data_IF_483624047476
#
_entry.id   IF_483624047476
#
_cell.length_a   1.000
_cell.length_b   1.000
_cell.length_c   1.000
_cell.angle_alpha   90.00
_cell.angle_beta   90.00
_cell.angle_gamma   90.00
#
_symmetry.space_group_name_H-M   'P 1'
#
loop_
_entity.id
_entity.type
_entity.pdbx_description
1 polymer ?
#
# COMPACT_ATOMS: atom_id res chain seq x y z
N UNK A 1 0.81 -27.40 23.41
CA UNK A 1 0.64 -27.76 22.18
C UNK A 1 0.02 -26.81 21.12
N UNK A 2 0.85 -26.44 20.41
CA UNK A 2 0.86 -24.88 19.47
C UNK A 2 -0.31 -25.61 18.14
N UNK A 3 -1.02 -25.09 17.90
CA UNK A 3 -2.18 -25.45 16.52
C UNK A 3 -1.20 -24.64 15.74
N UNK A 4 -0.78 -24.94 14.34
CA UNK A 4 -0.23 -25.15 13.14
C UNK A 4 -1.52 -24.79 12.52
N UNK A 5 -2.10 -24.17 11.87
CA UNK A 5 -3.16 -23.86 11.15
C UNK A 5 -2.84 -23.54 9.99
N UNK A 6 -2.71 -24.57 8.76
CA UNK A 6 -1.97 -23.96 7.32
C UNK A 6 -3.50 -22.84 6.81
N UNK A 7 -3.15 -21.31 6.73
CA UNK A 7 -3.54 -20.48 5.85
C UNK A 7 -3.20 -20.44 4.71
N UNK A 8 -4.21 -20.49 4.03
CA UNK A 8 -3.83 -20.02 2.10
C UNK A 8 -4.13 -18.66 2.41
N UNK A 9 -3.37 -17.83 1.44
CA UNK A 9 -3.37 -16.04 1.19
C UNK A 9 -3.38 -15.91 -0.31
N UNK A 10 -4.07 -15.15 -0.61
CA UNK A 10 -4.52 -14.87 -1.76
C UNK A 10 -3.78 -13.33 -2.10
N UNK A 11 -2.59 -12.88 -2.63
CA UNK A 11 -2.33 -11.57 -2.35
C UNK A 11 -2.47 -11.08 -4.56
N UNK A 12 -2.87 -10.07 -4.47
CA UNK A 12 -3.79 -9.00 -5.56
C UNK A 12 -2.84 -7.80 -5.05
N UNK A 13 -2.15 -7.38 -6.25
CA UNK A 13 -1.31 -5.67 -6.17
C UNK A 13 -2.62 -5.12 -7.89
N UNK A 14 -3.36 -4.00 -7.43
CA UNK A 14 -3.70 -3.02 -8.14
C UNK A 14 -3.70 -2.19 -7.57
N UNK A 15 -3.87 -0.71 -8.76
CA UNK A 15 -3.68 0.49 -8.47
C UNK A 15 -5.17 0.92 -6.89
N UNK A 16 -5.10 2.14 -6.76
CA UNK A 16 -6.05 2.34 -5.63
C UNK A 16 -7.18 2.51 -6.29
N UNK A 17 -7.28 2.88 -7.60
CA UNK A 17 -8.92 3.09 -7.75
C UNK A 17 -9.69 1.90 -8.26
N UNK A 18 -9.15 0.82 -8.12
CA UNK A 18 -9.48 -0.72 -8.32
C UNK A 18 -9.84 -1.43 -7.01
N UNK A 19 -9.00 -1.09 -6.26
CA UNK A 19 -9.18 -1.21 -4.94
C UNK A 19 -10.79 -2.00 -4.57
N UNK A 20 -11.25 -0.64 -4.25
CA UNK A 20 -12.62 -0.42 -3.95
C UNK A 20 -13.30 -1.30 -4.83
N UNK A 21 -13.25 -1.09 -5.93
CA UNK A 21 -14.13 -2.20 -6.73
C UNK A 21 -14.28 -3.69 -6.77
N UNK A 22 -12.93 -3.80 -6.20
CA UNK A 22 -12.41 -5.40 -5.54
C UNK A 22 -13.32 -5.84 -4.88
N UNK A 23 -13.53 -5.15 -3.68
CA UNK A 23 -13.62 -5.33 -2.60
C UNK A 23 -15.66 -5.15 -2.37
N UNK A 24 -15.84 -4.17 -3.52
CA UNK A 24 -17.67 -4.33 -3.82
C UNK A 24 -17.83 -5.26 -4.46
N UNK A 25 -17.39 -6.22 -5.41
CA UNK A 25 -17.67 -7.29 -6.25
C UNK A 25 -17.72 -8.33 -5.29
N UNK A 26 -16.93 -8.27 -3.98
CA UNK A 26 -16.24 -9.38 -3.54
C UNK A 26 -15.78 -10.69 -4.36
N UNK A 27 -14.73 -10.23 -5.06
CA UNK A 27 -13.48 -10.47 -5.36
C UNK A 27 -12.50 -10.85 -4.44
N UNK A 28 -11.99 -9.85 -3.87
CA UNK A 28 -11.28 -9.65 -2.49
C UNK A 28 -12.09 -9.31 -0.92
N UNK A 29 -11.25 -10.18 0.18
CA UNK A 29 -12.46 -10.08 1.35
C UNK A 29 -11.50 -9.02 2.60
N UNK A 30 -10.65 -8.62 2.02
CA UNK A 30 -9.99 -6.76 2.71
C UNK A 30 -9.33 -6.39 1.78
N UNK A 31 -8.83 -4.98 1.76
CA UNK A 31 -7.68 -4.12 1.30
C UNK A 31 -7.24 -3.32 1.89
N UNK A 32 -5.75 -3.05 1.07
CA UNK A 32 -5.60 -1.75 2.21
C UNK A 32 -5.51 -0.59 0.86
N UNK A 33 -5.75 0.55 1.26
CA UNK A 33 -6.31 1.60 0.27
C UNK A 33 -6.00 3.06 1.25
N UNK A 34 -5.48 4.02 0.37
CA UNK A 34 -5.74 5.62 0.82
C UNK A 34 -7.11 6.20 1.42
N UNK A 35 -8.01 6.24 1.12
CA UNK A 35 -9.20 6.43 1.33
C UNK A 35 -9.87 6.35 2.94
N UNK A 36 -9.82 7.40 3.40
CA UNK A 36 -10.46 7.36 5.09
C UNK A 36 -11.24 6.91 5.27
N UNK A 37 -12.07 6.99 4.04
CA UNK A 37 -14.04 6.19 3.98
C UNK A 37 -14.13 4.65 3.97
N UNK A 38 -14.75 4.50 4.55
CA UNK A 38 -14.89 3.42 4.85
C UNK A 38 -16.18 2.96 3.43
N UNK A 39 -16.03 2.04 2.99
CA UNK A 39 -17.39 1.45 2.05
C UNK A 39 -18.52 0.78 2.77
N UNK A 40 -19.31 0.96 2.45
CA UNK A 40 -20.81 0.78 3.01
C UNK A 40 -20.64 -0.44 3.61
N UNK A 41 -21.29 -1.11 4.95
CA UNK A 41 -20.92 -2.37 5.71
C UNK A 41 -19.46 -2.82 5.63
N UNK A 42 -18.37 -2.16 5.62
CA UNK A 42 -17.44 -2.28 5.94
C UNK A 42 -16.88 -1.59 6.99
N UNK A 43 -15.43 -2.36 7.84
CA UNK A 43 -14.64 -1.67 8.73
C UNK A 43 -13.35 -0.73 7.85
N UNK A 44 -13.13 0.05 7.99
CA UNK A 44 -11.92 0.93 7.73
C UNK A 44 -11.11 0.88 9.17
N UNK A 45 -9.89 0.61 9.23
CA UNK A 45 -8.64 0.67 10.44
C UNK A 45 -7.46 1.52 10.02
N UNK A 46 -7.31 2.52 9.97
CA UNK A 46 -5.58 3.11 10.20
C UNK A 46 -4.38 2.29 10.59
N UNK A 47 -3.80 1.93 9.44
CA UNK A 47 -2.54 1.18 9.28
C UNK A 47 -1.02 2.23 9.76
N UNK A 48 -1.32 3.28 9.47
CA UNK A 48 0.08 4.57 9.47
C UNK A 48 0.01 4.81 8.28
N UNK A 49 1.28 5.64 8.09
CA UNK A 49 1.63 6.73 6.88
C UNK A 49 2.47 6.33 6.40
N UNK A 50 2.50 6.39 5.47
CA UNK A 50 3.29 5.87 4.12
C UNK A 50 4.53 7.41 3.64
N UNK A 51 5.56 6.94 4.13
CA UNK A 51 7.09 8.05 3.73
C UNK A 51 7.71 7.87 2.54
N UNK A 52 6.95 8.47 1.66
CA UNK A 52 8.50 8.60 0.44
C UNK A 52 9.42 9.50 0.80
N UNK A 53 10.68 8.74 -0.02
CA UNK A 53 11.61 9.76 0.12
C UNK A 53 12.38 9.79 -1.13
N UNK A 54 12.40 11.08 -1.68
CA UNK A 54 13.36 11.00 -2.80
C UNK A 54 14.73 10.77 -2.36
N UNK A 55 15.89 9.64 -3.68
CA UNK A 55 16.53 8.97 -3.16
C UNK A 55 17.26 8.66 -4.36
N UNK A 56 18.55 8.95 -4.19
CA UNK A 56 19.68 8.38 -5.69
C UNK A 56 20.80 7.98 -5.25
N UNK A 57 21.38 7.45 -5.96
CA UNK A 57 23.30 6.90 -5.81
C UNK A 57 23.71 8.44 -5.57
N UNK A 58 25.19 7.82 -4.92
CA UNK A 58 26.27 9.52 -4.29
C UNK A 58 26.35 9.91 -5.49
N UNK A 59 26.98 8.95 -6.90
CA UNK A 59 27.53 9.34 -7.83
C UNK A 59 26.28 10.09 -8.32
N UNK A 60 25.21 9.82 -8.68
CA UNK A 60 24.16 10.94 -9.36
C UNK A 60 23.75 11.95 -8.72
N UNK A 61 24.01 12.09 -7.40
CA UNK A 61 23.78 13.64 -6.39
C UNK A 61 24.80 14.09 -7.11
N UNK A 62 26.16 13.50 -6.90
CA UNK A 62 27.24 14.48 -7.17
C UNK A 62 27.79 14.96 -8.95
N UNK A 63 26.63 14.49 -9.71
CA UNK A 63 27.02 14.37 -11.40
C UNK A 63 26.04 16.06 -11.58
N UNK A 64 24.68 15.13 -11.12
CA UNK A 64 23.95 16.49 -11.47
C UNK A 64 23.14 17.33 -10.43
N UNK A 65 23.56 16.93 -8.99
CA UNK A 65 23.26 18.02 -7.95
C UNK A 65 24.03 18.70 -6.91
N UNK A 66 25.39 18.95 -7.75
CA UNK A 66 26.59 19.24 -7.13
C UNK A 66 26.46 20.41 -6.19
N UNK A 67 25.15 21.27 -6.71
CA UNK A 67 24.76 22.57 -5.45
C UNK A 67 23.74 22.57 -5.00
N UNK A 68 23.42 21.34 -4.85
CA UNK A 68 22.27 20.94 -4.26
C UNK A 68 20.92 21.03 -5.43
N UNK A 69 19.55 20.85 -4.41
CA UNK A 69 17.77 21.12 -5.33
C UNK A 69 17.04 22.72 -4.75
N UNK A 70 17.39 23.54 -6.06
CA UNK A 70 16.52 24.71 -5.83
C UNK A 70 15.67 24.45 -6.09
#
# INVERSE_FOLDING_TARGET
HSFQKKIALHLRVVDQSETHKLLQQGQVNACISNPNEAMSGCKAHCLGKMRYRMVATPAFVQLWFKRGIS
#
